data_IF_236259741283
#
_entry.id   IF_236259741283
#
_cell.length_a   1.000
_cell.length_b   1.000
_cell.length_c   1.000
_cell.angle_alpha   90.00
_cell.angle_beta   90.00
_cell.angle_gamma   90.00
#
_symmetry.space_group_name_H-M   'P 1'
#
loop_
_entity.id
_entity.type
_entity.pdbx_description
1 polymer ?
#
# COMPACT_ATOMS: atom_id res chain seq x y z
N UNK A 1 -110.65 38.88 -56.61
CA UNK A 1 -111.71 38.72 -55.95
C UNK A 1 -111.99 37.20 -55.72
N UNK A 2 -111.87 36.66 -54.15
CA UNK A 2 -113.06 37.04 -52.98
C UNK A 2 -112.27 36.09 -51.85
N UNK A 3 -111.54 36.67 -50.56
CA UNK A 3 -111.58 36.69 -49.31
C UNK A 3 -112.15 35.53 -48.95
N UNK A 4 -111.31 34.32 -47.99
CA UNK A 4 -111.23 35.27 -46.66
C UNK A 4 -111.93 33.77 -45.85
N UNK A 5 -111.54 33.69 -44.79
CA UNK A 5 -111.64 32.36 -43.95
C UNK A 5 -111.01 31.89 -42.40
N UNK A 6 -110.29 32.43 -41.40
CA UNK A 6 -110.28 31.55 -40.61
C UNK A 6 -111.57 30.78 -39.99
N UNK A 7 -111.78 29.73 -39.00
CA UNK A 7 -111.76 30.01 -37.42
C UNK A 7 -111.41 28.43 -37.36
N UNK A 8 -110.46 28.48 -36.40
CA UNK A 8 -110.35 27.61 -34.99
C UNK A 8 -110.50 26.33 -35.00
N UNK A 9 -109.70 24.99 -34.16
CA UNK A 9 -110.18 24.50 -33.37
C UNK A 9 -109.66 22.67 -33.25
N UNK A 10 -108.23 22.57 -31.93
CA UNK A 10 -107.58 21.67 -31.14
C UNK A 10 -108.07 19.94 -31.67
N UNK A 11 -107.20 18.97 -31.70
CA UNK A 11 -107.32 18.09 -30.92
C UNK A 11 -107.37 16.89 -31.93
N UNK A 12 -106.69 15.73 -31.65
CA UNK A 12 -106.65 14.31 -31.73
C UNK A 12 -105.47 13.38 -31.93
N UNK A 13 -104.66 13.65 -31.31
CA UNK A 13 -103.31 12.41 -31.24
C UNK A 13 -103.71 11.23 -30.44
N UNK A 14 -103.39 9.87 -31.42
CA UNK A 14 -102.61 8.78 -30.76
C UNK A 14 -102.07 8.16 -31.22
N UNK A 15 -101.24 6.37 -31.16
CA UNK A 15 -101.10 6.53 -29.49
C UNK A 15 -99.67 6.01 -29.15
N UNK A 16 -98.83 6.21 -30.15
CA UNK A 16 -97.12 5.46 -29.66
C UNK A 16 -96.05 6.06 -29.40
N UNK A 17 -96.31 7.58 -29.47
CA UNK A 17 -95.41 8.65 -28.66
C UNK A 17 -95.27 8.12 -26.94
N UNK A 18 -96.48 8.12 -26.37
CA UNK A 18 -97.13 8.16 -25.02
C UNK A 18 -96.85 6.73 -24.68
N UNK A 19 -96.66 6.19 -25.51
CA UNK A 19 -96.17 4.81 -25.01
C UNK A 19 -94.98 4.32 -24.58
N UNK A 20 -94.34 5.15 -25.62
CA UNK A 20 -92.77 5.25 -25.40
C UNK A 20 -92.24 6.26 -24.66
N UNK A 21 -92.80 6.91 -24.27
CA UNK A 21 -92.65 8.25 -23.47
C UNK A 21 -92.93 7.63 -21.99
N UNK A 22 -93.81 6.80 -21.55
CA UNK A 22 -94.59 6.04 -20.64
C UNK A 22 -93.62 4.96 -20.33
N UNK A 23 -93.17 4.22 -21.52
CA UNK A 23 -92.17 3.25 -20.95
C UNK A 23 -90.54 3.65 -20.17
N UNK A 24 -90.06 4.57 -21.21
CA UNK A 24 -88.85 5.34 -20.65
C UNK A 24 -88.90 5.97 -19.10
N UNK A 25 -90.01 6.54 -19.09
CA UNK A 25 -90.56 7.16 -17.76
C UNK A 25 -90.48 5.56 -16.73
N UNK A 26 -90.95 4.49 -17.13
CA UNK A 26 -91.30 3.22 -16.48
C UNK A 26 -89.39 3.10 -16.01
N UNK A 27 -88.81 2.84 -17.19
CA UNK A 27 -87.60 2.23 -17.09
C UNK A 27 -86.41 3.68 -16.38
N UNK A 28 -87.20 4.55 -16.03
CA UNK A 28 -86.08 5.52 -15.62
C UNK A 28 -86.72 5.55 -13.77
N UNK A 29 -87.86 5.24 -13.48
CA UNK A 29 -88.57 4.86 -12.12
C UNK A 29 -88.23 3.83 -11.89
N UNK A 30 -87.83 2.48 -12.74
CA UNK A 30 -87.69 1.41 -12.78
C UNK A 30 -86.07 1.25 -12.26
N UNK A 31 -85.48 2.11 -12.45
CA UNK A 31 -83.69 2.41 -13.06
C UNK A 31 -83.64 3.28 -11.29
N UNK A 32 -84.57 4.32 -10.63
CA UNK A 32 -84.25 5.18 -9.42
C UNK A 32 -85.45 4.57 -8.53
N UNK A 33 -86.11 3.37 -8.28
CA UNK A 33 -86.01 2.36 -7.39
C UNK A 33 -84.80 1.94 -7.16
N UNK A 34 -84.35 1.06 -8.51
CA UNK A 34 -83.05 0.40 -7.94
C UNK A 34 -81.76 1.46 -7.40
N UNK A 35 -81.55 2.47 -7.52
CA UNK A 35 -80.63 3.40 -7.16
C UNK A 35 -81.04 4.16 -5.27
N UNK A 36 -82.36 4.05 -5.29
CA UNK A 36 -83.10 4.74 -4.28
C UNK A 36 -82.80 3.33 -3.47
N UNK A 37 -83.37 2.06 -3.38
CA UNK A 37 -82.79 1.21 -2.96
C UNK A 37 -82.00 0.82 -2.50
N UNK A 38 -80.82 1.27 -2.94
CA UNK A 38 -79.21 0.78 -3.46
C UNK A 38 -78.65 2.10 -2.48
N UNK A 39 -79.38 3.01 -2.13
CA UNK A 39 -78.41 4.18 -1.21
C UNK A 39 -79.26 4.39 0.13
N UNK A 40 -80.62 3.56 0.33
CA UNK A 40 -81.70 4.18 1.40
C UNK A 40 -81.24 2.30 2.36
N UNK A 41 -80.67 2.38 3.17
CA UNK A 41 -80.71 0.86 4.47
C UNK A 41 -79.65 0.20 4.14
N UNK A 42 -78.79 0.28 4.19
CA UNK A 42 -77.56 -1.34 4.67
C UNK A 42 -78.16 -2.33 5.26
N UNK A 43 -79.00 -2.01 6.20
CA UNK A 43 -79.63 -3.05 7.00
C UNK A 43 -80.76 -3.72 6.64
N UNK A 44 -81.80 -2.91 5.75
CA UNK A 44 -83.00 -3.19 4.91
C UNK A 44 -82.07 -3.81 3.65
N UNK A 45 -81.46 -4.27 2.81
CA UNK A 45 -80.64 -4.65 1.89
C UNK A 45 -80.05 -6.31 3.04
N UNK A 46 -79.59 -6.37 3.81
CA UNK A 46 -79.20 -7.40 4.76
C UNK A 46 -80.31 -8.24 5.44
N UNK A 47 -80.95 -7.83 5.40
CA UNK A 47 -82.45 -8.19 5.94
C UNK A 47 -83.47 -9.42 4.49
N UNK A 48 -83.61 -8.42 3.45
CA UNK A 48 -83.53 -9.05 2.09
C UNK A 48 -82.67 -10.18 1.55
N UNK A 49 -81.45 -10.15 1.92
CA UNK A 49 -80.44 -11.51 1.48
C UNK A 49 -80.51 -12.58 2.71
N UNK A 50 -80.72 -11.75 3.58
CA UNK A 50 -81.28 -13.00 4.66
C UNK A 50 -82.61 -13.83 4.13
N UNK A 51 -83.69 -13.14 4.47
CA UNK A 51 -85.05 -13.68 3.84
C UNK A 51 -84.34 -14.73 2.34
N UNK A 52 -84.22 -14.15 1.37
CA UNK A 52 -83.94 -14.83 0.30
C UNK A 52 -83.03 -15.97 0.31
N UNK A 53 -81.75 -16.12 1.40
CA UNK A 53 -81.49 -17.19 1.49
C UNK A 53 -81.67 -18.34 2.63
N UNK A 54 -82.94 -17.50 3.44
CA UNK A 54 -83.58 -18.88 4.23
C UNK A 54 -84.70 -19.56 3.55
N UNK A 55 -85.14 -19.14 2.55
CA UNK A 55 -86.45 -19.55 1.46
C UNK A 55 -85.07 -20.58 0.70
N UNK A 56 -84.05 -20.29 -0.09
CA UNK A 56 -83.28 -21.59 -0.69
C UNK A 56 -83.19 -22.50 -0.04
N UNK A 57 -82.07 -22.22 1.50
CA UNK A 57 -82.32 -23.67 2.52
C UNK A 57 -83.59 -24.14 2.52
N UNK A 58 -84.33 -23.71 2.88
CA UNK A 58 -85.96 -24.23 2.84
C UNK A 58 -86.22 -24.98 2.02
N UNK A 59 -86.12 -24.47 1.08
CA UNK A 59 -86.57 -25.57 -0.16
C UNK A 59 -85.76 -26.79 -0.34
N UNK A 60 -84.56 -26.51 0.14
CA UNK A 60 -83.79 -27.48 -0.12
C UNK A 60 -83.77 -28.83 0.94
N UNK A 61 -84.66 -28.60 1.47
CA UNK A 61 -84.61 -28.86 2.79
C UNK A 61 -84.31 -28.92 3.96
N UNK A 62 -83.45 -28.04 4.09
CA UNK A 62 -82.43 -27.93 4.80
C UNK A 62 -82.89 -26.68 6.25
N UNK A 63 -83.11 -26.89 7.05
CA UNK A 63 -83.24 -25.53 8.39
C UNK A 63 -82.12 -25.46 8.69
N UNK A 64 -81.91 -23.75 8.14
CA UNK A 64 -80.62 -23.17 8.74
C UNK A 64 -81.26 -21.91 9.87
N UNK A 65 -80.55 -21.94 10.99
CA UNK A 65 -80.53 -20.79 12.54
C UNK A 65 -80.70 -19.77 11.75
N UNK A 66 -81.70 -18.27 11.75
CA UNK A 66 -81.78 -17.29 11.43
C UNK A 66 -80.56 -16.69 12.03
N UNK A 67 -79.50 -16.63 13.17
CA UNK A 67 -78.37 -16.87 13.71
C UNK A 67 -77.30 -16.50 12.63
N UNK A 68 -77.50 -17.88 11.83
CA UNK A 68 -76.54 -18.45 11.30
C UNK A 68 -76.22 -17.56 9.60
N UNK A 69 -77.56 -17.53 9.46
CA UNK A 69 -77.70 -16.74 8.28
C UNK A 69 -77.15 -15.33 8.13
N UNK A 70 -77.33 -14.27 9.26
CA UNK A 70 -77.04 -13.41 10.10
C UNK A 70 -75.73 -13.41 9.92
N UNK A 71 -74.65 -14.24 10.37
CA UNK A 71 -73.30 -14.41 10.53
C UNK A 71 -72.64 -14.34 9.38
N UNK A 72 -73.14 -15.46 8.26
CA UNK A 72 -72.67 -15.51 7.20
C UNK A 72 -72.88 -14.40 6.13
N UNK A 73 -73.48 -13.48 6.40
CA UNK A 73 -74.04 -11.95 5.65
C UNK A 73 -72.76 -11.31 6.14
N UNK A 74 -72.61 -11.08 7.43
CA UNK A 74 -72.23 -10.10 8.24
C UNK A 74 -69.98 -10.77 7.92
N UNK A 75 -70.19 -11.76 7.92
CA UNK A 75 -68.72 -12.56 7.03
C UNK A 75 -68.39 -11.91 5.77
N UNK A 76 -69.35 -12.02 4.99
CA UNK A 76 -69.58 -11.84 3.63
C UNK A 76 -69.05 -10.12 3.16
N UNK A 77 -69.43 -9.30 4.75
CA UNK A 77 -69.41 -7.83 4.37
C UNK A 77 -68.28 -7.32 4.57
N UNK A 78 -67.97 -7.94 5.93
CA UNK A 78 -66.16 -8.29 6.55
C UNK A 78 -65.27 -8.43 5.69
N UNK A 79 -65.46 -9.92 4.63
CA UNK A 79 -64.74 -10.36 3.70
C UNK A 79 -64.57 -9.57 2.69
N UNK A 80 -65.11 -8.61 2.14
CA UNK A 80 -65.42 -7.64 1.16
C UNK A 80 -63.87 -6.32 1.12
N UNK A 81 -63.95 -6.08 2.41
CA UNK A 81 -63.01 -5.10 2.92
C UNK A 81 -61.29 -5.87 3.20
N UNK A 82 -61.61 -6.88 2.49
CA UNK A 82 -60.24 -7.56 3.38
C UNK A 82 -59.58 -7.81 1.67
N UNK A 83 -58.43 -7.28 1.58
CA UNK A 83 -57.62 -7.52 1.08
C UNK A 83 -56.45 -8.83 0.55
N UNK A 84 -56.84 -10.05 -0.46
CA UNK A 84 -56.21 -10.82 -0.57
C UNK A 84 -54.51 -10.27 -1.31
N UNK A 85 -53.53 -10.19 -0.86
CA UNK A 85 -52.27 -10.01 -1.64
C UNK A 85 -51.87 -10.99 -2.87
N UNK A 86 -51.43 -10.70 -3.98
CA UNK A 86 -50.84 -11.41 -5.21
C UNK A 86 -49.65 -12.80 -4.70
N UNK A 87 -50.09 -13.70 -5.55
CA UNK A 87 -49.19 -14.76 -5.00
C UNK A 87 -47.86 -14.02 -5.22
N UNK A 88 -46.65 -15.23 -4.67
CA UNK A 88 -45.25 -14.74 -4.19
C UNK A 88 -44.75 -15.74 -5.08
N UNK A 89 -44.76 -15.05 -6.27
CA UNK A 89 -44.10 -15.60 -7.69
C UNK A 89 -42.73 -14.93 -7.65
N UNK A 90 -41.91 -15.27 -9.14
CA UNK A 90 -40.67 -14.46 -9.16
C UNK A 90 -40.80 -13.36 -9.58
N UNK A 91 -41.48 -13.08 -10.67
CA UNK A 91 -42.28 -11.52 -11.04
C UNK A 91 -42.80 -10.64 -9.92
N UNK A 92 -43.68 -11.37 -8.85
CA UNK A 92 -43.94 -10.53 -8.21
C UNK A 92 -42.75 -9.72 -6.56
N UNK A 93 -41.60 -11.07 -6.86
CA UNK A 93 -40.64 -10.57 -6.11
C UNK A 93 -39.91 -9.32 -6.81
N UNK A 94 -39.27 -9.30 -8.56
CA UNK A 94 -38.36 -8.83 -8.60
C UNK A 94 -39.88 -7.41 -8.91
N UNK A 95 -40.78 -7.19 -9.09
CA UNK A 95 -41.66 -6.03 -8.94
C UNK A 95 -41.26 -5.62 -7.47
N UNK A 96 -41.81 -6.12 -6.16
CA UNK A 96 -41.41 -5.44 -4.96
C UNK A 96 -40.10 -4.86 -5.10
N UNK A 97 -39.43 -5.67 -5.45
CA UNK A 97 -37.76 -5.65 -5.09
C UNK A 97 -37.43 -4.13 -5.89
N UNK A 98 -37.84 -3.84 -7.10
CA UNK A 98 -37.75 -2.91 -8.16
C UNK A 98 -39.33 -1.31 -7.58
N UNK A 99 -40.20 -2.02 -7.05
CA UNK A 99 -40.73 -1.08 -6.41
C UNK A 99 -40.16 -0.14 -5.21
N UNK A 100 -39.45 -0.75 -4.54
CA UNK A 100 -38.77 -0.78 -3.00
C UNK A 100 -37.40 -0.03 -3.44
N UNK A 101 -37.02 0.11 -4.94
CA UNK A 101 -35.76 0.78 -5.44
C UNK A 101 -35.41 2.01 -4.73
N UNK A 102 -36.65 2.80 -4.28
CA UNK A 102 -36.24 4.05 -3.71
C UNK A 102 -35.49 3.78 -2.07
N UNK A 103 -35.51 3.22 -1.30
CA UNK A 103 -34.73 2.35 -0.44
C UNK A 103 -33.61 1.57 0.33
N UNK A 104 -33.62 0.96 -0.96
CA UNK A 104 -32.45 -0.04 -1.42
C UNK A 104 -30.87 0.65 -2.32
N UNK A 105 -31.53 1.49 -3.83
CA UNK A 105 -30.85 1.51 -4.80
C UNK A 105 -29.78 2.62 -4.10
N UNK A 106 -30.01 3.37 -3.67
CA UNK A 106 -29.00 4.17 -2.91
C UNK A 106 -27.94 4.04 -2.23
N UNK A 107 -28.19 2.87 -1.29
CA UNK A 107 -26.96 2.10 -0.40
C UNK A 107 -26.41 1.17 -1.57
N UNK A 108 -26.76 0.30 -2.02
CA UNK A 108 -26.21 -0.31 -3.41
C UNK A 108 -25.66 0.39 -4.54
N UNK A 109 -26.05 1.71 -4.76
CA UNK A 109 -25.07 2.37 -5.38
C UNK A 109 -23.89 2.66 -5.05
N UNK A 110 -24.37 3.50 -3.83
CA UNK A 110 -23.16 3.95 -2.83
C UNK A 110 -21.94 2.65 -2.59
N UNK A 111 -22.53 1.59 -2.66
CA UNK A 111 -21.53 0.00 -2.22
C UNK A 111 -20.82 -0.07 -3.20
N UNK A 112 -21.53 -0.15 -5.00
CA UNK A 112 -20.69 -0.18 -6.11
C UNK A 112 -19.69 0.93 -6.80
N UNK A 113 -20.20 1.80 -6.24
CA UNK A 113 -19.38 2.86 -6.41
C UNK A 113 -17.95 2.71 -5.37
N UNK A 114 -17.88 2.68 -4.42
CA UNK A 114 -17.10 2.25 -3.46
C UNK A 114 -16.41 0.95 -3.74
N UNK A 115 -16.98 0.23 -3.98
CA UNK A 115 -16.01 -1.41 -5.02
C UNK A 115 -14.96 -1.01 -5.97
N UNK A 116 -15.70 0.26 -6.82
CA UNK A 116 -14.92 0.44 -8.18
C UNK A 116 -14.24 1.31 -7.66
N UNK A 117 -14.09 1.98 -6.42
CA UNK A 117 -12.79 2.94 -6.48
C UNK A 117 -11.73 2.04 -5.64
N UNK A 118 -12.18 1.00 -5.29
CA UNK A 118 -11.35 -0.07 -4.78
C UNK A 118 -10.92 -1.15 -5.69
N UNK A 119 -11.67 -1.39 -6.66
CA UNK A 119 -11.12 -2.34 -8.10
C UNK A 119 -10.31 -1.25 -8.65
N UNK A 120 -10.66 -0.04 -8.95
CA UNK A 120 -9.82 1.00 -9.83
C UNK A 120 -8.67 1.37 -8.89
N UNK A 121 -8.47 1.77 -7.70
CA UNK A 121 -7.14 1.75 -7.25
C UNK A 121 -6.20 0.50 -7.56
N UNK A 122 -6.69 -0.58 -6.85
CA UNK A 122 -5.79 -2.24 -6.84
C UNK A 122 -5.38 -2.03 -8.39
N UNK A 123 -6.20 -2.23 -9.40
CA UNK A 123 -6.07 -2.52 -11.04
C UNK A 123 -4.98 -1.44 -11.30
N UNK A 124 -5.43 0.12 -11.22
CA UNK A 124 -4.86 1.09 -11.91
C UNK A 124 -3.58 1.94 -11.11
N UNK A 125 -3.54 1.22 -9.63
CA UNK A 125 -1.99 2.15 -9.00
C UNK A 125 -1.61 1.11 -8.62
N UNK A 126 -2.09 0.03 -7.89
CA UNK A 126 -1.25 -0.43 -6.69
C UNK A 126 -0.68 -1.78 -7.75
N UNK A 127 -1.26 -2.43 -8.61
CA UNK A 127 -0.49 -3.44 -9.79
C UNK A 127 0.22 -2.86 -10.60
N UNK A 128 0.12 -1.50 -11.34
CA UNK A 128 0.96 -0.98 -11.91
C UNK A 128 2.68 -0.63 -11.06
N UNK A 129 2.09 0.10 -10.17
CA UNK A 129 3.29 0.14 -9.36
C UNK A 129 4.13 -0.80 -8.81
N UNK A 130 3.14 -2.45 -8.12
CA UNK A 130 4.17 -3.10 -8.03
C UNK A 130 4.98 -3.25 -8.84
N UNK A 131 4.36 -3.65 -10.19
CA UNK A 131 5.33 -4.67 -11.26
C UNK A 131 6.18 -3.57 -11.85
N UNK A 132 6.36 -2.65 -11.68
CA UNK A 132 6.80 -1.25 -12.07
C UNK A 132 8.26 -1.23 -10.76
N UNK A 133 7.65 -1.73 -9.68
CA UNK A 133 8.57 -1.93 -8.72
C UNK A 133 10.08 -2.96 -8.91
N UNK A 134 9.22 -4.40 -8.72
CA UNK A 134 10.00 -5.66 -9.40
C UNK A 134 10.96 -5.29 -10.83
N UNK A 135 10.32 -4.64 -11.62
CA UNK A 135 10.96 -4.43 -13.04
C UNK A 135 12.24 -3.32 -12.74
N UNK A 136 11.82 -2.15 -12.34
CA UNK A 136 13.26 -1.32 -11.46
C UNK A 136 14.39 -2.67 -10.65
N UNK A 137 13.72 -3.36 -9.68
CA UNK A 137 14.64 -4.51 -8.96
C UNK A 137 15.27 -5.09 -10.22
N UNK A 138 14.62 -5.40 -10.55
CA UNK A 138 15.48 -6.34 -11.86
C UNK A 138 16.40 -5.87 -12.60
N UNK A 139 16.31 -4.51 -13.42
CA UNK A 139 16.97 -3.60 -14.03
C UNK A 139 18.67 -3.06 -12.72
N UNK A 140 18.26 -2.71 -11.40
CA UNK A 140 19.23 -2.55 -11.20
C UNK A 140 19.89 -3.86 -10.29
N UNK A 141 20.02 -4.92 -10.52
CA UNK A 141 20.64 -6.37 -10.35
C UNK A 141 20.95 -6.79 -11.64
N UNK A 142 20.75 -6.38 -12.57
CA UNK A 142 20.72 -7.55 -13.74
C UNK A 142 21.84 -6.18 -14.65
N UNK A 143 21.34 -4.53 -14.56
CA UNK A 143 22.23 -3.94 -15.76
C UNK A 143 22.92 -2.72 -14.41
N UNK A 144 22.28 -2.14 -13.54
CA UNK A 144 22.79 -0.99 -12.68
C UNK A 144 24.11 -1.22 -11.66
N UNK A 145 23.64 -2.58 -10.94
CA UNK A 145 25.35 -3.01 -9.90
C UNK A 145 26.13 -3.55 -10.90
N UNK A 146 26.34 -4.16 -11.61
CA UNK A 146 27.15 -4.82 -13.02
C UNK A 146 27.88 -3.31 -13.44
N UNK A 147 27.05 -2.31 -13.90
CA UNK A 147 27.83 -1.38 -14.37
C UNK A 147 28.65 -0.21 -13.40
N UNK A 148 28.07 -0.38 -12.66
CA UNK A 148 28.94 0.40 -11.50
C UNK A 148 29.92 -0.19 -10.99
N UNK A 149 30.10 -1.41 -10.53
CA UNK A 149 31.47 -2.79 -10.21
C UNK A 149 32.49 -2.29 -11.82
N UNK A 150 32.00 -2.68 -13.22
CA UNK A 150 32.52 -1.86 -14.49
C UNK A 150 33.53 -0.66 -14.27
N UNK A 151 32.36 0.43 -13.64
CA UNK A 151 33.21 1.88 -13.64
C UNK A 151 34.09 1.76 -12.78
N UNK A 152 33.60 1.26 -11.38
CA UNK A 152 34.86 1.52 -10.31
C UNK A 152 36.15 0.67 -10.35
N UNK A 153 35.97 -0.56 -11.21
CA UNK A 153 37.04 -1.57 -11.92
C UNK A 153 37.68 -1.07 -12.78
N UNK A 154 37.10 0.05 -13.68
CA UNK A 154 37.83 1.18 -14.91
C UNK A 154 38.73 1.91 -13.83
N UNK A 155 37.63 2.56 -12.81
CA UNK A 155 38.65 3.54 -12.52
C UNK A 155 40.06 3.05 -11.89
N UNK A 156 39.55 1.82 -11.07
CA UNK A 156 40.68 1.39 -10.13
C UNK A 156 41.57 1.29 -11.23
N UNK A 157 41.93 0.64 -12.45
CA UNK A 157 42.53 0.09 -13.64
C UNK A 157 43.06 1.18 -14.07
N UNK A 158 42.66 2.64 -14.34
CA UNK A 158 43.38 3.75 -14.57
C UNK A 158 44.52 4.46 -13.62
N UNK A 159 44.26 4.23 -12.31
CA UNK A 159 44.76 4.50 -11.24
C UNK A 159 45.55 4.22 -10.95
N UNK A 160 45.71 3.14 -10.70
CA UNK A 160 47.01 2.25 -10.20
C UNK A 160 48.15 2.05 -10.89
N UNK A 161 49.31 1.84 -9.54
CA UNK A 161 50.83 2.13 -10.79
C UNK A 161 51.33 0.59 -10.40
N UNK A 162 49.94 -0.57 -9.94
CA UNK A 162 50.57 -1.79 -9.42
C UNK A 162 49.69 -2.97 -10.06
N UNK A 163 50.34 -3.61 -10.06
CA UNK A 163 49.60 -4.96 -10.78
C UNK A 163 48.62 -5.84 -9.54
N UNK A 164 49.16 -5.98 -8.43
CA UNK A 164 48.19 -6.41 -7.19
C UNK A 164 47.12 -5.36 -6.59
N UNK A 165 46.91 -4.32 -7.47
CA UNK A 165 45.39 -3.65 -7.08
C UNK A 165 44.80 -4.06 -7.78
N UNK A 166 44.70 -4.97 -9.13
CA UNK A 166 44.21 -5.57 -9.97
C UNK A 166 43.51 -6.88 -9.60
N UNK A 167 45.00 -7.30 -9.24
CA UNK A 167 44.43 -8.90 -9.00
C UNK A 167 43.93 -8.98 -7.50
N UNK A 168 43.60 -8.03 -6.51
CA UNK A 168 42.63 -8.04 -5.49
C UNK A 168 41.30 -7.48 -5.60
N UNK A 169 41.29 -6.73 -6.89
CA UNK A 169 39.74 -6.12 -7.48
C UNK A 169 38.99 -6.67 -8.56
N UNK A 170 39.94 -7.60 -9.42
CA UNK A 170 38.94 -8.69 -9.82
C UNK A 170 38.19 -9.65 -9.60
N UNK A 171 38.40 -10.30 -8.28
CA UNK A 171 37.84 -11.26 -7.96
C UNK A 171 36.53 -10.42 -7.37
N UNK A 172 36.51 -9.49 -6.99
CA UNK A 172 35.32 -8.93 -6.24
C UNK A 172 34.39 -8.09 -7.34
N UNK A 173 34.88 -7.65 -8.63
CA UNK A 173 34.08 -7.74 -9.65
C UNK A 173 33.19 -9.09 -9.68
N UNK A 174 33.67 -9.88 -9.92
CA UNK A 174 32.88 -10.95 -10.25
C UNK A 174 32.34 -11.74 -9.33
N UNK A 175 33.18 -12.20 -8.59
CA UNK A 175 31.94 -12.39 -7.18
C UNK A 175 30.54 -11.24 -6.71
N UNK A 176 30.72 -10.06 -7.10
CA UNK A 176 29.29 -8.96 -7.02
C UNK A 176 28.91 -9.20 -8.43
N UNK A 177 29.43 -9.26 -9.66
CA UNK A 177 28.75 -9.67 -10.62
C UNK A 177 27.29 -10.84 -10.53
N UNK A 178 28.35 -11.64 -9.94
CA UNK A 178 27.27 -13.63 -9.74
C UNK A 178 26.20 -13.10 -8.32
N UNK A 179 26.89 -12.56 -7.39
CA UNK A 179 25.80 -12.38 -6.86
C UNK A 179 24.64 -11.59 -7.06
N UNK A 180 24.51 -10.68 -7.84
CA UNK A 180 23.59 -9.45 -9.03
C UNK A 180 22.79 -10.95 -10.00
N UNK A 181 23.60 -11.70 -10.48
CA UNK A 181 23.01 -12.65 -11.13
C UNK A 181 21.85 -13.45 -10.37
N UNK A 182 22.03 -14.01 -9.19
CA UNK A 182 21.53 -14.72 -8.50
C UNK A 182 20.35 -13.67 -7.58
N UNK A 183 20.09 -12.49 -7.96
CA UNK A 183 19.01 -11.66 -7.01
C UNK A 183 19.61 -11.45 -6.02
N UNK A 184 20.96 -11.47 -5.33
CA UNK A 184 21.62 -10.98 -4.02
C UNK A 184 22.22 -9.80 -3.86
N UNK A 185 21.51 -8.88 -3.60
CA UNK A 185 21.39 -7.61 -3.99
C UNK A 185 22.86 -7.17 -2.82
N UNK A 186 22.75 -7.84 -1.96
CA UNK A 186 23.13 -7.47 -0.50
C UNK A 186 24.79 -7.73 -0.91
N UNK A 187 25.14 -8.88 -1.13
CA UNK A 187 26.02 -9.51 -1.74
C UNK A 187 27.16 -8.55 -2.95
N UNK A 188 26.26 -7.85 -3.86
CA UNK A 188 26.47 -7.40 -5.07
C UNK A 188 26.90 -5.94 -4.27
N UNK A 189 26.18 -5.40 -3.31
CA UNK A 189 26.53 -3.79 -2.62
C UNK A 189 28.35 -3.72 -1.56
N UNK A 190 27.47 -5.43 -1.25
CA UNK A 190 29.44 -5.95 -0.70
C UNK A 190 30.66 -5.38 -1.37
N UNK A 191 30.02 -6.27 -2.96
CA UNK A 191 31.58 -6.43 -3.63
C UNK A 191 31.85 -4.92 -3.54
N UNK A 192 30.95 -4.02 -4.43
CA UNK A 192 30.68 -2.27 -4.72
C UNK A 192 31.58 -1.89 -3.68
N UNK A 193 31.38 -1.98 -2.38
CA UNK A 193 31.87 -1.19 -1.06
C UNK A 193 33.19 -1.50 -0.80
N UNK A 194 33.84 -3.29 -1.20
CA UNK A 194 35.13 -3.27 -1.05
C UNK A 194 36.28 -2.71 -2.57
N UNK A 195 35.39 -2.76 -3.71
CA UNK A 195 35.80 -1.73 -4.80
C UNK A 195 36.11 -0.27 -4.35
N UNK A 196 35.33 0.24 -3.80
CA UNK A 196 35.29 1.85 -3.13
C UNK A 196 36.09 1.68 -2.18
N UNK A 197 36.35 1.10 -1.11
CA UNK A 197 37.75 0.98 -0.58
C UNK A 197 39.11 0.89 -0.82
N UNK A 198 39.03 -0.09 -1.97
CA UNK A 198 40.62 -0.22 -2.90
C UNK A 198 40.81 1.11 -3.85
N UNK A 199 39.58 1.87 -4.29
CA UNK A 199 39.91 3.00 -4.85
C UNK A 199 40.36 4.12 -3.93
N UNK A 200 39.51 4.08 -2.91
CA UNK A 200 39.95 5.24 -2.05
C UNK A 200 41.14 5.00 -1.73
N UNK A 201 41.75 3.70 -0.77
CA UNK A 201 43.07 3.53 -1.03
C UNK A 201 44.00 3.88 -1.88
N UNK A 202 43.73 3.14 -3.28
CA UNK A 202 44.74 3.95 -4.23
C UNK A 202 45.16 5.39 -4.15
N UNK A 203 43.43 6.35 -3.84
CA UNK A 203 43.89 7.71 -4.04
C UNK A 203 44.28 8.20 -3.05
N UNK A 204 44.76 7.45 -2.17
CA UNK A 204 44.96 8.14 -0.54
C UNK A 204 46.81 8.36 -0.95
N UNK A 205 46.65 9.99 -0.44
CA UNK A 205 48.21 10.27 -0.06
C UNK A 205 48.64 10.92 1.17
N UNK A 206 49.14 10.13 1.60
CA UNK A 206 49.86 11.05 2.93
C UNK A 206 51.04 10.60 3.32
N UNK A 207 51.54 11.30 4.60
CA UNK A 207 53.33 10.95 5.04
C UNK A 207 53.41 10.21 6.35
N UNK A 208 53.20 9.39 6.69
CA UNK A 208 53.34 8.58 8.03
C UNK A 208 54.69 9.61 9.05
N UNK A 209 54.17 10.53 10.09
CA UNK A 209 55.48 11.12 10.66
C UNK A 209 55.56 10.77 12.17
N UNK A 210 56.59 10.38 12.70
CA UNK A 210 57.09 10.62 14.58
C UNK A 210 56.81 11.59 14.95
N UNK A 211 55.66 11.49 16.02
CA UNK A 211 55.03 12.50 16.40
C UNK A 211 56.49 12.98 17.26
N UNK A 212 56.73 14.34 17.46
CA UNK A 212 58.10 15.14 18.28
C UNK A 212 57.41 16.21 18.39
N UNK A 213 56.23 16.23 19.39
CA UNK A 213 55.78 17.72 20.02
C UNK A 213 56.28 17.63 21.31
N UNK A 214 56.36 18.83 22.18
CA UNK A 214 56.74 18.67 23.61
C UNK A 214 56.02 18.06 24.28
N UNK A 215 55.91 17.52 25.14
CA UNK A 215 54.94 17.11 26.38
C UNK A 215 54.07 15.60 25.35
N UNK A 216 54.01 15.66 24.36
CA UNK A 216 53.46 13.98 23.77
C UNK A 216 54.66 13.03 23.18
N UNK A 217 53.72 11.53 23.68
CA UNK A 217 54.79 10.61 23.65
C UNK A 217 55.46 10.21 22.48
N UNK A 218 56.85 9.73 21.86
CA UNK A 218 57.07 9.53 20.69
C UNK A 218 57.30 8.04 20.34
N UNK A 219 57.68 7.06 21.77
CA UNK A 219 57.64 6.28 21.34
C UNK A 219 57.27 5.36 23.40
N UNK A 220 56.41 4.46 22.71
CA UNK A 220 55.93 3.24 23.84
C UNK A 220 56.57 1.83 23.70
N UNK A 221 56.69 1.31 25.14
CA UNK A 221 56.98 -0.26 24.95
C UNK A 221 55.89 -0.88 25.91
N UNK A 222 55.32 -2.31 25.33
CA UNK A 222 54.23 -2.98 26.05
C UNK A 222 55.02 -4.20 26.28
N UNK A 223 54.61 -4.88 27.43
CA UNK A 223 55.02 -6.41 27.48
C UNK A 223 53.46 -7.37 27.21
N UNK A 224 53.43 -8.06 26.39
CA UNK A 224 52.34 -8.39 25.61
C UNK A 224 51.99 -9.60 26.94
N UNK A 225 50.97 -9.22 27.31
CA UNK A 225 49.80 -10.63 27.75
C UNK A 225 50.50 -12.34 28.04
N UNK A 226 50.43 -12.71 26.25
CA UNK A 226 50.71 -13.58 26.39
C UNK A 226 52.02 -14.13 26.72
N UNK A 227 52.82 -13.17 26.38
CA UNK A 227 54.44 -13.57 26.86
C UNK A 227 54.99 -12.25 27.48
N UNK A 228 54.71 -12.40 28.48
CA UNK A 228 55.70 -11.46 29.23
C UNK A 228 57.05 -11.07 29.17
N UNK A 229 57.66 -12.39 28.94
CA UNK A 229 59.27 -12.06 28.24
C UNK A 229 59.55 -11.59 27.58
N UNK A 230 58.37 -10.91 26.53
CA UNK A 230 58.93 -10.27 25.16
C UNK A 230 58.63 -8.66 25.44
N UNK A 231 58.92 -7.61 24.93
CA UNK A 231 58.98 -6.32 24.67
C UNK A 231 58.84 -5.59 23.55
N UNK A 232 57.19 -5.33 23.31
CA UNK A 232 56.85 -4.64 21.63
C UNK A 232 57.32 -3.15 22.25
N UNK A 233 57.93 -2.96 21.07
CA UNK A 233 58.33 -1.31 20.93
C UNK A 233 57.29 -0.80 19.77
N UNK A 234 57.39 0.21 20.05
CA UNK A 234 56.31 1.38 19.48
C UNK A 234 56.57 2.47 18.82
N UNK A 235 56.53 3.33 17.96
CA UNK A 235 56.72 4.95 18.03
C UNK A 235 55.28 5.27 17.31
N UNK A 236 55.21 6.63 18.12
CA UNK A 236 53.57 7.19 17.78
C UNK A 236 53.95 7.88 16.81
N UNK A 237 52.90 7.88 16.23
CA UNK A 237 52.92 8.57 14.20
C UNK A 237 51.47 9.10 13.66
N UNK A 238 51.83 10.14 13.61
CA UNK A 238 50.53 10.50 12.54
C UNK A 238 50.37 10.59 11.11
N UNK A 239 49.35 10.33 10.33
CA UNK A 239 49.47 10.67 9.10
C UNK A 239 49.11 12.28 8.93
N UNK A 240 49.96 12.78 7.68
CA UNK A 240 49.84 14.26 7.20
C UNK A 240 49.32 13.77 5.60
N UNK A 241 48.68 14.80 5.43
CA UNK A 241 48.44 15.06 3.68
C UNK A 241 49.61 15.72 3.46
N UNK A 242 49.51 16.27 1.60
CA UNK A 242 50.58 16.88 1.30
C UNK A 242 50.40 18.72 1.65
N UNK A 243 49.17 19.15 2.51
CA UNK A 243 49.02 20.29 2.75
C UNK A 243 49.60 19.99 4.47
N UNK A 244 49.70 19.32 4.77
CA UNK A 244 50.08 18.87 6.25
C UNK A 244 49.26 19.05 7.36
N UNK A 245 47.98 18.67 7.20
CA UNK A 245 47.33 18.80 8.17
C UNK A 245 47.09 16.70 7.51
N UNK A 246 46.41 17.20 9.35
CA UNK A 246 46.39 15.30 10.21
C UNK A 246 44.63 14.60 9.28
N UNK A 247 45.26 13.24 8.91
CA UNK A 247 44.51 12.75 7.47
C UNK A 247 44.24 11.06 9.20
N UNK A 248 42.73 10.94 9.08
CA UNK A 248 42.45 9.90 9.74
C UNK A 248 42.08 8.60 9.18
N UNK A 249 42.64 7.70 9.57
CA UNK A 249 42.57 6.18 9.19
C UNK A 249 42.17 5.10 10.25
N UNK A 250 41.20 4.28 9.19
CA UNK A 250 41.40 3.41 9.72
C UNK A 250 42.21 2.32 10.86
N UNK A 251 42.62 2.34 11.64
CA UNK A 251 43.91 1.41 12.17
C UNK A 251 43.03 0.77 13.23
N UNK A 252 43.59 -0.80 13.09
CA UNK A 252 43.01 -2.22 13.96
C UNK A 252 44.33 -1.98 15.42
N UNK A 253 43.81 -1.99 16.54
CA UNK A 253 44.84 -2.74 17.81
C UNK A 253 45.26 -4.04 17.30
N UNK A 254 46.19 -4.09 17.93
CA UNK A 254 46.65 -5.61 17.95
C UNK A 254 46.36 -6.23 19.12
N UNK A 255 45.87 -4.98 20.29
CA UNK A 255 45.85 -5.19 21.96
C UNK A 255 44.40 -5.67 21.98
N UNK A 256 43.68 -5.20 22.23
CA UNK A 256 41.76 -4.98 21.22
C UNK A 256 41.61 -5.71 20.53
N UNK A 257 42.13 -5.48 19.09
CA UNK A 257 41.42 -6.25 18.32
C UNK A 257 40.47 -5.65 16.97
N UNK A 258 40.31 -4.53 17.52
CA UNK A 258 39.34 -3.47 17.21
C UNK A 258 39.81 -2.41 16.58
N UNK A 259 38.89 -1.91 15.47
CA UNK A 259 39.43 -1.03 14.24
C UNK A 259 38.24 0.43 15.13
N UNK A 260 39.93 1.25 14.89
CA UNK A 260 38.87 2.81 15.37
C UNK A 260 39.90 4.04 14.25
N UNK A 261 38.63 4.65 14.09
CA UNK A 261 39.65 5.87 13.58
C UNK A 261 40.02 6.74 14.19
N UNK A 262 41.41 7.04 13.84
CA UNK A 262 42.50 7.80 14.32
C UNK A 262 43.37 8.64 13.68
N UNK A 263 43.89 9.67 14.20
CA UNK A 263 44.58 10.55 13.38
C UNK A 263 45.53 10.45 14.00
N UNK A 264 46.40 9.93 15.41
CA UNK A 264 47.46 9.08 15.97
C UNK A 264 47.09 7.73 16.03
N UNK A 265 48.39 7.16 16.21
CA UNK A 265 48.23 5.98 16.50
C UNK A 265 50.02 5.45 17.27
N UNK A 266 49.96 4.24 17.71
CA UNK A 266 51.42 3.71 18.05
C UNK A 266 51.56 2.63 16.91
N UNK A 267 52.61 2.50 16.47
CA UNK A 267 53.25 1.47 14.79
C UNK A 267 54.16 1.10 15.98
N UNK A 268 53.93 -0.64 15.74
CA UNK A 268 55.32 -1.96 15.91
C UNK A 268 56.39 -1.49 15.31
N UNK A 269 57.29 -1.41 15.67
CA UNK A 269 58.91 -1.39 15.12
C UNK A 269 60.01 -2.48 15.61
N UNK A 270 61.27 -2.57 15.32
CA UNK A 270 62.41 -3.45 16.06
C UNK A 270 62.73 -2.61 16.95
N UNK A 271 63.29 -3.11 18.15
CA UNK A 271 64.09 -2.52 19.05
C UNK A 271 64.76 -1.58 18.75
N UNK A 272 65.14 -1.85 17.37
CA UNK A 272 66.99 -1.10 16.67
C UNK A 272 66.19 0.20 16.50
N UNK A 273 65.06 -0.11 15.74
CA UNK A 273 64.33 1.18 14.75
C UNK A 273 64.08 1.83 16.40
N UNK A 274 63.53 1.75 17.12
CA UNK A 274 63.35 2.25 18.60
C UNK A 274 64.18 2.89 19.12
N UNK A 275 65.02 1.96 19.13
CA UNK A 275 66.46 2.88 19.91
C UNK A 275 66.99 4.02 19.14
N UNK A 276 67.03 3.93 17.41
CA UNK A 276 67.49 4.68 16.71
C UNK A 276 66.75 5.87 17.15
N UNK A 277 65.32 5.81 16.73
CA UNK A 277 65.08 7.15 17.25
C UNK A 277 65.03 7.81 18.23
N UNK A 278 64.81 7.36 19.65
CA UNK A 278 65.33 7.43 20.92
C UNK A 278 66.09 7.82 21.12
N UNK A 279 67.58 7.79 19.94
CA UNK A 279 68.67 8.27 20.71
C UNK A 279 68.75 9.66 19.83
N UNK A 280 68.13 9.66 18.87
CA UNK A 280 67.91 10.72 17.99
C UNK A 280 67.55 12.16 19.07
N UNK A 281 66.30 12.09 19.44
CA UNK A 281 65.48 12.85 20.09
C UNK A 281 66.39 13.04 21.05
N UNK A 282 67.32 12.08 21.74
CA UNK A 282 67.84 12.75 23.34
C UNK A 282 69.16 13.69 22.90
N UNK A 283 69.76 13.45 21.74
CA UNK A 283 70.66 14.19 21.42
C UNK A 283 70.31 15.72 21.64
N UNK A 284 69.54 16.52 20.71
CA UNK A 284 69.70 17.40 20.64
C UNK A 284 68.16 18.10 20.04
N UNK A 285 66.78 16.97 21.04
CA UNK A 285 65.36 16.76 20.93
C UNK A 285 64.47 16.94 19.46
N UNK A 286 65.14 17.15 18.60
CA UNK A 286 64.90 16.89 16.84
C UNK A 286 64.99 15.47 16.60
N UNK A 287 63.84 15.01 15.62
CA UNK A 287 64.06 13.57 14.96
C UNK A 287 64.60 14.15 13.60
N UNK A 288 65.70 13.82 13.13
CA UNK A 288 66.20 14.04 12.04
C UNK A 288 65.76 13.39 10.75
N UNK A 289 65.26 12.06 10.66
CA UNK A 289 64.50 11.05 9.96
C UNK A 289 62.69 10.92 10.67
N UNK A 290 62.04 11.87 10.79
CA UNK A 290 60.62 12.10 11.24
C UNK A 290 59.40 11.65 10.49
N UNK A 291 59.87 11.37 8.92
CA UNK A 291 59.20 10.41 8.15
C UNK A 291 59.71 8.85 8.55
N UNK A 292 58.47 8.50 8.84
CA UNK A 292 58.36 6.63 9.36
C UNK A 292 57.92 6.14 7.43
N UNK A 293 57.11 6.33 6.82
CA UNK A 293 56.63 6.20 5.79
C UNK A 293 55.54 6.62 4.72
N UNK A 294 55.44 6.57 3.76
CA UNK A 294 54.55 7.45 2.46
C UNK A 294 53.58 6.47 1.98
N UNK A 295 52.58 7.15 1.88
CA UNK A 295 51.14 6.26 0.84
C UNK A 295 51.24 7.61 -0.09
N UNK A 296 51.29 6.82 -1.40
CA UNK A 296 51.70 7.61 -2.55
C UNK A 296 50.11 7.44 -3.45
N UNK A 297 49.90 8.04 -4.26
CA UNK A 297 48.40 7.86 -5.28
C UNK A 297 49.23 6.86 -5.95
N UNK A 298 47.67 5.53 -6.30
CA UNK A 298 48.00 4.77 -7.07
C UNK A 298 48.69 3.53 -6.14
N UNK A 299 49.70 3.62 -5.56
CA UNK A 299 49.79 2.35 -4.90
C UNK A 299 48.97 1.85 -3.63
N UNK A 300 48.57 0.79 -3.38
CA UNK A 300 48.24 0.16 -2.28
C UNK A 300 48.79 0.48 -0.92
N UNK A 301 50.03 -0.21 -0.58
CA UNK A 301 51.02 -0.16 0.45
C UNK A 301 51.45 0.84 0.54
N UNK A 302 52.15 1.19 1.99
CA UNK A 302 52.60 2.50 2.44
C UNK A 302 54.09 1.95 2.14
N UNK A 303 55.32 2.98 1.69
CA UNK A 303 56.18 2.61 1.87
C UNK A 303 57.50 3.15 3.00
N UNK A 304 57.80 1.93 3.89
CA UNK A 304 58.29 2.44 5.48
C UNK A 304 59.91 3.12 5.00
N UNK A 305 60.32 3.82 5.30
CA UNK A 305 61.46 4.80 5.47
C UNK A 305 62.50 3.79 6.16
N UNK A 306 61.80 2.86 7.40
CA UNK A 306 62.55 2.40 8.40
C UNK A 306 61.70 1.34 8.57
N UNK A 307 62.42 0.21 8.90
CA UNK A 307 62.10 -1.39 9.40
C UNK A 307 60.79 -0.96 10.29
N UNK A 308 59.32 -1.25 10.19
CA UNK A 308 58.11 -1.73 10.50
C UNK A 308 57.97 -2.98 10.74
N UNK A 309 57.30 -3.39 11.70
CA UNK A 309 56.51 -4.94 12.32
C UNK A 309 55.31 -4.62 12.15
N UNK A 310 54.52 -5.62 11.85
CA UNK A 310 53.17 -6.20 12.00
C UNK A 310 52.64 -5.93 13.35
N UNK A 311 51.44 -4.60 13.44
CA UNK A 311 51.01 -4.56 14.94
C UNK A 311 50.80 -3.22 14.88
N UNK A 312 49.88 -2.31 15.56
CA UNK A 312 49.90 -0.95 15.84
C UNK A 312 48.65 -1.21 17.24
N UNK A 313 49.02 0.07 17.83
CA UNK A 313 47.53 0.17 18.83
C UNK A 313 47.39 1.53 18.89
N UNK A 314 46.16 1.72 19.30
CA UNK A 314 45.15 3.11 18.96
C UNK A 314 45.15 3.80 20.65
N UNK A 315 45.90 3.33 21.67
CA UNK A 315 45.56 3.95 23.08
C UNK A 315 46.64 3.08 23.89
N UNK A 316 47.29 4.24 24.63
CA UNK A 316 48.36 4.21 25.52
C UNK A 316 48.17 4.59 26.82
#
# INVERSE_FOLDING_TARGET
>A
MTSGGAISGQAGKAPLDDVMLAMDVVDTLRHEQNLVARELGASAREAQLIERLRKIYHDQGIEVPDRILAEGVKALEESRFTYTPPPDTFSTRLARLYVSRGRWGRPVLIALALLAVVLGGYFLVYRPYQAGVEEAARIELAEGLPARMDTLYQNIFNETKVQTALEIAEPWVERGKAAAARGDREGALAAIEELEAIHATLLAEYSIRIVNEPGRDTGIWRFPENNTEATNYYLVVEALDADGNTVTLPITSEETGETQEVSTWAIRVPQVTYESVRADRQDDGIIQRNVLGIKQYGFLDTDYTMPVLDGAITQW
#
